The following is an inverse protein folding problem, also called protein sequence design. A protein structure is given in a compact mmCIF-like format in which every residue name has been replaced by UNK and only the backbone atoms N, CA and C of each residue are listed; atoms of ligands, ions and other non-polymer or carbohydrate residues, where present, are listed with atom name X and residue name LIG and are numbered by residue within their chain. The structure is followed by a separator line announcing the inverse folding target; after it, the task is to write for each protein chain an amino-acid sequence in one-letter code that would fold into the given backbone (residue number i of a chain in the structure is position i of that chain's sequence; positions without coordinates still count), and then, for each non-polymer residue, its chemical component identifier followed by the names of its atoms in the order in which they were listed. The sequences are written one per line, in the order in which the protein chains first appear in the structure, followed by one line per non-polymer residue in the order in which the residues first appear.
data_IF_028988238812
#
_entry.id   IF_028988238812
#
_cell.length_a   1.000
_cell.length_b   1.000
_cell.length_c   1.000
_cell.angle_alpha   90.00
_cell.angle_beta   90.00
_cell.angle_gamma   90.00
#
_symmetry.space_group_name_H-M   'P 1'
#
loop_
_entity.id
_entity.type
_entity.pdbx_description
1 polymer ?
#
# COMPACT_ATOMS: atom_id res chain seq x y z
N UNK A 1 -3.35 16.08 24.33
CA UNK A 1 -3.85 16.73 23.57
C UNK A 1 -5.62 17.12 23.51
N UNK A 2 -5.82 18.18 22.54
CA UNK A 2 -7.52 18.13 22.86
C UNK A 2 -8.01 17.58 21.61
N UNK A 3 -8.83 16.68 21.72
CA UNK A 3 -9.31 15.73 20.66
C UNK A 3 -10.43 17.13 20.38
N UNK A 4 -10.65 17.22 18.76
CA UNK A 4 -11.53 17.67 17.97
C UNK A 4 -12.99 17.04 17.69
N UNK A 5 -14.12 18.08 16.91
CA UNK A 5 -14.95 17.16 16.88
C UNK A 5 -15.19 16.25 15.71
N UNK A 6 -13.99 16.43 14.61
CA UNK A 6 -14.17 15.59 13.48
C UNK A 6 -13.01 13.98 14.16
N UNK A 7 -12.13 14.24 14.89
CA UNK A 7 -11.46 13.32 15.53
C UNK A 7 -12.21 13.17 16.13
N UNK A 8 -13.40 13.44 17.04
CA UNK A 8 -13.56 12.60 18.01
C UNK A 8 -14.96 11.61 17.04
N UNK A 9 -15.36 12.14 16.18
CA UNK A 9 -16.25 11.67 14.81
C UNK A 9 -15.64 10.09 14.47
N UNK A 10 -14.41 10.23 13.94
CA UNK A 10 -13.73 9.09 13.37
C UNK A 10 -13.40 7.83 14.86
N UNK A 11 -13.04 8.27 15.76
CA UNK A 11 -12.72 7.76 17.33
C UNK A 11 -14.10 6.75 17.78
N UNK A 12 -15.54 7.81 17.38
CA UNK A 12 -17.24 7.08 17.56
C UNK A 12 -17.78 6.37 17.05
N UNK A 13 -17.02 6.41 15.73
CA UNK A 13 -17.81 6.11 14.58
C UNK A 13 -17.34 4.33 14.39
N UNK A 14 -17.96 3.58 14.87
CA UNK A 14 -17.75 1.74 14.42
C UNK A 14 -18.32 0.98 13.98
N UNK A 15 -19.72 1.60 13.81
CA UNK A 15 -20.49 0.12 12.64
C UNK A 15 -20.45 0.62 11.54
N UNK A 16 -19.69 1.75 10.49
CA UNK A 16 -19.67 2.36 9.26
C UNK A 16 -18.27 2.36 8.98
N UNK A 17 -17.47 2.21 7.32
CA UNK A 17 -16.77 2.39 7.22
C UNK A 17 -15.88 3.78 6.72
N UNK A 18 -15.07 3.71 6.86
CA UNK A 18 -14.65 5.32 6.67
C UNK A 18 -13.37 5.69 5.88
N UNK A 19 -13.97 6.90 4.85
CA UNK A 19 -12.59 7.61 4.37
C UNK A 19 -12.33 8.82 5.29
N UNK A 20 -10.65 8.73 5.74
CA UNK A 20 -10.49 9.69 6.60
C UNK A 20 -9.21 10.32 5.64
N UNK A 21 -9.90 11.63 4.94
CA UNK A 21 -8.82 12.67 4.56
C UNK A 21 -8.62 13.73 5.03
N UNK A 22 -7.06 13.94 5.30
CA UNK A 22 -6.25 14.43 6.77
C UNK A 22 -4.76 14.24 6.08
N UNK A 23 -4.35 16.04 6.06
CA UNK A 23 -3.12 16.36 5.83
C UNK A 23 -2.06 16.33 6.82
N UNK A 24 -1.09 16.02 6.49
CA UNK A 24 0.06 16.00 7.76
C UNK A 24 -0.14 17.45 8.70
N UNK A 25 -0.36 16.63 9.48
CA UNK A 25 -0.06 17.40 11.21
C UNK A 25 -1.33 17.77 11.57
N UNK A 26 -2.57 16.96 11.29
CA UNK A 26 -3.97 17.27 11.70
C UNK A 26 -4.31 16.03 12.60
N UNK A 27 -3.42 15.18 13.11
CA UNK A 27 -3.56 14.44 14.06
C UNK A 27 -3.97 13.23 13.53
N UNK A 28 -3.81 12.83 12.25
CA UNK A 28 -3.68 11.52 11.77
C UNK A 28 -3.46 10.08 12.73
N UNK A 29 -2.52 10.08 12.41
CA UNK A 29 -2.03 8.52 13.46
C UNK A 29 -2.21 8.59 15.28
N UNK A 30 -2.61 9.72 15.63
CA UNK A 30 -3.13 9.82 17.20
C UNK A 30 -4.58 9.62 16.85
N UNK A 31 -5.43 9.91 16.26
CA UNK A 31 -6.98 9.56 15.89
C UNK A 31 -6.98 8.24 16.20
N UNK A 32 -6.65 7.48 15.02
CA UNK A 32 -6.07 6.03 14.89
C UNK A 32 -6.10 5.30 15.98
N UNK A 33 -5.04 5.60 16.81
CA UNK A 33 -4.83 5.09 18.19
C UNK A 33 -5.70 4.96 18.87
N UNK A 34 -6.22 6.36 19.48
CA UNK A 34 -7.69 6.66 20.03
C UNK A 34 -8.51 5.69 19.39
N UNK A 35 -8.92 5.51 18.02
CA UNK A 35 -10.06 4.60 17.83
C UNK A 35 -9.63 2.98 18.26
N UNK A 36 -8.89 2.68 17.84
CA UNK A 36 -8.48 1.64 18.46
C UNK A 36 -8.55 1.50 19.76
N UNK A 37 -8.44 2.01 20.80
CA UNK A 37 -8.13 2.17 22.38
C UNK A 37 -9.36 2.52 22.19
N UNK A 38 -10.91 2.64 21.79
CA UNK A 38 -11.83 3.19 22.04
C UNK A 38 -12.93 1.46 21.57
N UNK A 39 -12.32 0.72 20.62
CA UNK A 39 -12.25 -0.39 20.20
C UNK A 39 -12.42 -1.53 21.13
N UNK A 40 -11.39 -1.40 22.04
CA UNK A 40 -11.45 -2.41 23.30
C UNK A 40 -11.82 -2.23 23.97
N UNK A 41 -12.14 -0.62 24.62
CA UNK A 41 -12.28 -0.13 25.60
C UNK A 41 -13.71 -0.52 25.76
N UNK A 42 -14.74 -0.08 24.64
CA UNK A 42 -16.20 -1.08 24.25
C UNK A 42 -16.17 -2.32 24.06
N UNK A 43 -15.38 -3.13 24.69
CA UNK A 43 -15.69 -4.40 24.32
C UNK A 43 -16.42 -4.96 22.76
N UNK A 44 -15.70 -3.88 22.05
CA UNK A 44 -17.10 -4.29 20.63
C UNK A 44 -16.42 -5.76 19.59
N UNK A 45 -14.71 -5.87 20.01
CA UNK A 45 -14.44 -6.82 19.95
C UNK A 45 -12.91 -7.19 20.67
N UNK A 46 -12.40 -8.68 20.55
CA UNK A 46 -10.98 -8.66 21.35
C UNK A 46 -9.85 -8.00 20.30
N UNK A 47 -9.27 -7.58 20.95
CA UNK A 47 -7.85 -6.12 20.24
C UNK A 47 -7.22 -7.56 19.52
N UNK A 48 -6.96 -8.98 19.26
CA UNK A 48 -6.49 -9.49 18.53
C UNK A 48 -7.20 -9.71 16.84
N UNK A 49 -8.28 -9.28 16.95
CA UNK A 49 -9.30 -9.12 15.70
C UNK A 49 -9.60 -7.30 15.12
N UNK A 50 -7.87 -6.76 15.68
CA UNK A 50 -7.16 -5.41 14.94
C UNK A 50 -6.56 -5.22 14.17
N UNK A 51 -6.68 -4.62 12.95
CA UNK A 51 -5.39 -5.04 12.55
C UNK A 51 -5.26 -3.31 11.59
N UNK A 52 -4.09 -3.17 12.16
CA UNK A 52 -3.61 -1.78 11.95
C UNK A 52 -2.48 -1.93 10.67
N UNK A 53 -2.53 -1.01 9.33
CA UNK A 53 -1.60 -1.11 8.64
C UNK A 53 -0.77 0.24 8.87
N UNK A 54 0.48 0.10 8.26
CA UNK A 54 1.36 1.67 7.52
C UNK A 54 2.32 1.49 6.97
N UNK A 55 2.38 2.28 6.35
CA UNK A 55 3.39 2.98 5.50
C UNK A 55 4.90 2.78 5.89
N UNK A 56 5.38 2.12 7.08
CA UNK A 56 6.91 1.73 7.42
C UNK A 56 6.93 1.86 8.72
N UNK A 57 7.89 0.65 9.29
CA UNK A 57 8.48 -0.22 11.01
C UNK A 57 8.12 0.69 11.65
N UNK A 58 8.65 1.95 11.60
CA UNK A 58 8.59 3.08 12.24
C UNK A 58 7.60 3.81 13.07
N UNK A 59 6.46 4.28 11.60
CA UNK A 59 5.12 4.10 12.25
C UNK A 59 4.41 3.12 12.85
N UNK A 60 4.44 1.44 12.52
CA UNK A 60 4.00 1.14 13.16
C UNK A 60 4.67 0.68 14.87
N UNK A 61 5.49 1.31 14.79
CA UNK A 61 6.05 1.18 16.47
C UNK A 61 5.61 2.21 16.90
N UNK A 62 5.39 3.87 16.53
CA UNK A 62 5.04 5.15 16.63
C UNK A 62 3.63 4.40 16.92
N UNK A 63 2.75 3.84 16.17
CA UNK A 63 1.06 3.58 16.41
C UNK A 63 0.98 2.70 17.60
N UNK A 64 1.98 1.38 18.37
CA UNK A 64 1.50 0.56 19.01
C UNK A 64 1.77 1.13 19.84
N UNK A 65 3.28 1.69 20.21
CA UNK A 65 3.59 2.73 21.86
C UNK A 65 2.26 3.24 22.04
N UNK A 66 1.66 4.33 21.10
CA UNK A 66 0.84 5.33 21.57
C UNK A 66 -0.64 4.03 21.89
N UNK A 67 -0.88 3.02 21.42
CA UNK A 67 -2.26 2.00 21.85
C UNK A 67 -2.09 1.70 23.37
N UNK A 68 -0.21 1.24 23.56
CA UNK A 68 -0.04 1.12 24.72
C UNK A 68 -0.09 1.28 26.04
N UNK A 69 0.04 3.07 25.29
CA UNK A 69 -0.15 4.11 26.25
C UNK A 69 -1.57 4.30 26.75
N UNK A 70 -2.32 4.32 26.07
CA UNK A 70 -3.83 4.49 26.10
C UNK A 70 -4.75 3.72 26.71
N UNK A 71 -4.29 2.11 26.51
CA UNK A 71 -4.73 0.81 26.63
C UNK A 71 -4.27 -0.20 28.14
N UNK A 72 -2.73 0.19 27.55
CA UNK A 72 -1.75 -0.97 28.22
C UNK A 72 -1.76 -2.03 27.56
N UNK A 73 -2.14 -3.09 28.05
CA UNK A 73 -1.70 -4.95 27.94
C UNK A 73 -2.18 -5.40 26.89
N UNK A 74 -3.53 -5.10 26.67
CA UNK A 74 -4.23 -5.10 25.73
C UNK A 74 -3.72 -5.26 24.49
N UNK A 75 -3.32 -3.60 24.37
CA UNK A 75 -2.73 -3.42 23.45
C UNK A 75 -1.63 -4.42 22.29
N UNK A 76 -1.00 -5.30 23.28
CA UNK A 76 -0.05 -6.00 22.78
C UNK A 76 -0.79 -7.19 21.68
N UNK A 77 -1.93 -7.34 21.43
CA UNK A 77 -2.62 -8.41 20.91
C UNK A 77 -3.00 -7.65 20.09
N UNK A 78 -2.75 -6.68 19.44
CA UNK A 78 -3.49 -5.80 18.27
C UNK A 78 -2.34 -6.44 17.16
N UNK A 79 -2.79 -6.29 16.06
CA UNK A 79 -1.88 -6.72 14.61
C UNK A 79 -1.70 -5.07 14.20
N UNK A 80 -0.58 -4.96 14.62
CA UNK A 80 0.11 -3.42 13.78
C UNK A 80 1.28 -3.57 12.88
N UNK A 81 1.13 -3.95 11.92
CA UNK A 81 2.53 -3.54 10.88
C UNK A 81 2.24 -3.01 9.58
N UNK A 82 3.51 -3.01 8.88
CA UNK A 82 3.62 -2.67 7.56
C UNK A 82 2.88 -3.66 6.65
N UNK A 83 2.21 -3.16 5.57
CA UNK A 83 1.88 -3.82 4.61
C UNK A 83 2.54 -4.97 4.06
N UNK A 84 4.01 -4.87 3.77
CA UNK A 84 4.79 -6.11 3.09
C UNK A 84 5.51 -7.49 4.49
N UNK A 85 5.26 -6.54 5.84
CA UNK A 85 5.46 -7.27 7.07
C UNK A 85 4.17 -8.13 7.25
N UNK A 86 3.14 -7.62 7.36
CA UNK A 86 1.69 -8.59 7.05
C UNK A 86 1.68 -9.38 5.87
N UNK A 87 2.21 -9.32 4.62
CA UNK A 87 2.40 -10.53 3.73
C UNK A 87 3.17 -11.54 4.02
N UNK A 88 4.24 -11.52 4.56
CA UNK A 88 5.11 -12.01 4.98
C UNK A 88 4.44 -13.04 5.90
N UNK A 89 4.28 -12.36 6.98
CA UNK A 89 3.24 -13.40 8.21
C UNK A 89 2.42 -14.36 7.75
N UNK A 90 1.48 -13.88 6.37
CA UNK A 90 0.17 -14.47 6.17
C UNK A 90 1.03 -15.86 5.40
N UNK A 91 2.09 -15.21 4.78
CA UNK A 91 2.85 -16.58 3.92
C UNK A 91 3.68 -17.78 4.80
N UNK A 92 4.09 -17.14 5.84
CA UNK A 92 4.77 -17.91 7.20
C UNK A 92 3.86 -18.69 8.09
N UNK A 93 2.38 -18.14 8.32
CA UNK A 93 1.47 -18.89 8.66
C UNK A 93 1.07 -20.17 7.77
N UNK A 94 0.61 -19.49 6.32
CA UNK A 94 0.21 -20.71 5.53
C UNK A 94 1.36 -21.71 5.48
N UNK A 95 2.53 -21.17 4.88
CA UNK A 95 3.84 -22.43 5.29
C UNK A 95 3.65 -23.20 6.00
N UNK A 96 3.33 -22.91 7.38
CA UNK A 96 3.46 -23.85 8.26
C UNK A 96 2.73 -25.28 8.36
N UNK A 97 1.15 -24.37 7.76
CA UNK A 97 -0.11 -25.38 7.78
C UNK A 97 0.01 -26.56 6.49
N UNK A 98 0.77 -26.13 5.28
CA UNK A 98 1.32 -26.72 4.23
C UNK A 98 2.62 -26.31 3.63
N UNK A 99 3.58 -27.38 4.24
CA UNK A 99 5.01 -27.37 3.67
C UNK A 99 5.20 -27.03 1.80
N UNK A 100 3.81 -27.76 1.48
CA UNK A 100 4.23 -27.01 -0.46
C UNK A 100 4.13 -25.65 -0.43
N UNK A 101 3.83 -25.02 0.42
CA UNK A 101 3.51 -22.98 0.31
C UNK A 101 4.86 -22.68 0.47
N UNK A 102 5.30 -21.91 0.83
CA UNK A 102 6.38 -20.88 1.22
C UNK A 102 7.32 -21.45 2.99
N UNK A 103 7.91 -22.08 2.15
CA UNK A 103 8.93 -22.73 3.71
C UNK A 103 10.30 -22.30 3.36
N UNK A 104 10.82 -22.12 4.54
CA UNK A 104 12.00 -21.47 4.58
C UNK A 104 12.56 -20.21 3.73
N UNK A 105 12.11 -19.44 3.01
CA UNK A 105 11.84 -18.29 2.27
C UNK A 105 12.97 -16.97 2.73
N UNK A 106 13.78 -16.77 1.93
CA UNK A 106 14.75 -15.68 2.73
C UNK A 106 14.26 -14.35 1.52
N UNK A 107 13.93 -13.33 2.65
CA UNK A 107 13.94 -11.98 2.25
C UNK A 107 14.82 -11.11 1.00
N UNK A 108 15.15 -11.03 0.29
CA UNK A 108 16.01 -10.06 -0.48
C UNK A 108 15.76 -8.29 -0.29
N UNK A 109 16.81 -7.93 -0.44
CA UNK A 109 16.17 -6.36 0.04
C UNK A 109 16.72 -5.95 -1.29
N UNK A 110 16.74 -4.26 -1.48
CA UNK A 110 16.76 -4.11 -3.16
C UNK A 110 18.29 -3.90 -3.18
N UNK A 111 19.56 -4.42 -2.78
CA UNK A 111 21.27 -4.87 -3.26
C UNK A 111 21.30 -6.23 -3.06
N UNK A 112 20.61 -7.03 -2.61
CA UNK A 112 20.61 -8.57 -2.67
C UNK A 112 19.84 -8.73 -4.26
N UNK A 113 18.58 -8.20 -4.40
CA UNK A 113 18.12 -8.05 -5.69
C UNK A 113 18.73 -7.86 -7.04
N UNK A 114 19.67 -6.53 -7.25
CA UNK A 114 20.74 -6.02 -8.24
C UNK A 114 21.83 -6.90 -8.16
N UNK A 115 22.33 -7.33 -7.25
CA UNK A 115 23.54 -8.22 -7.56
C UNK A 115 22.45 -9.46 -8.93
N UNK A 116 21.04 -9.94 -8.48
CA UNK A 116 20.48 -10.81 -8.94
C UNK A 116 20.21 -10.51 -10.45
N UNK A 117 19.71 -9.04 -10.68
CA UNK A 117 19.20 -8.98 -11.93
C UNK A 117 20.11 -8.34 -13.04
N UNK A 118 21.10 -7.55 -12.46
CA UNK A 118 22.78 -7.13 -12.88
C UNK A 118 22.74 -8.11 -14.07
N UNK A 119 22.71 -8.69 -14.42
CA UNK A 119 23.49 -9.34 -15.76
C UNK A 119 22.26 -8.93 -16.81
N UNK A 120 21.60 -9.14 -16.65
CA UNK A 120 20.59 -9.23 -17.44
C UNK A 120 19.57 -7.83 -17.67
N UNK A 121 19.72 -6.83 -17.10
CA UNK A 121 19.83 -5.07 -16.97
C UNK A 121 20.20 -5.04 -18.34
N UNK A 122 18.99 -3.86 -19.13
CA UNK A 122 19.83 -3.29 -20.20
C UNK A 122 20.67 -2.11 -20.13
N UNK A 123 21.62 -2.32 -20.66
CA UNK A 123 22.50 -1.05 -20.25
C UNK A 123 22.59 0.33 -20.05
N UNK A 124 21.54 0.81 -20.66
CA UNK A 124 21.42 2.47 -20.66
C UNK A 124 20.27 2.60 -19.76
N UNK A 125 19.20 1.28 -19.15
CA UNK A 125 18.44 2.04 -17.39
C UNK A 125 19.38 1.85 -16.41
N UNK A 126 18.21 2.65 -15.88
CA UNK A 126 18.97 2.54 -14.28
C UNK A 126 18.36 1.36 -13.55
N UNK A 127 19.21 1.25 -12.84
CA UNK A 127 18.72 0.12 -11.71
C UNK A 127 17.84 0.16 -11.13
N UNK A 128 17.28 1.31 -10.64
CA UNK A 128 15.98 1.75 -9.80
C UNK A 128 14.79 1.61 -10.90
N UNK A 129 15.27 2.20 -12.00
CA UNK A 129 14.03 1.59 -13.16
C UNK A 129 13.68 0.52 -13.84
N UNK A 130 15.01 -0.81 -13.46
CA UNK A 130 14.93 -1.71 -13.92
C UNK A 130 14.73 -2.27 -12.68
N UNK A 131 14.57 -2.17 -11.54
CA UNK A 131 13.94 -2.77 -10.56
C UNK A 131 12.20 -2.29 -10.34
N UNK A 132 11.51 -1.44 -10.82
CA UNK A 132 10.51 -1.07 -10.64
C UNK A 132 9.83 -1.69 -12.05
N UNK A 133 10.23 -1.93 -13.07
CA UNK A 133 10.10 -2.50 -14.19
C UNK A 133 9.33 -3.83 -13.63
N UNK A 134 10.19 -4.58 -12.62
CA UNK A 134 10.26 -5.74 -12.43
C UNK A 134 9.01 -5.83 -11.30
N UNK A 135 9.17 -4.79 -10.62
CA UNK A 135 7.72 -5.11 -9.54
C UNK A 135 6.94 -4.62 -10.17
N UNK A 136 6.49 -3.91 -11.31
CA UNK A 136 5.49 -3.72 -12.45
C UNK A 136 5.10 -5.04 -13.41
N UNK A 137 5.91 -5.87 -13.84
CA UNK A 137 5.55 -7.07 -14.63
C UNK A 137 4.94 -8.08 -13.85
N UNK A 138 5.34 -8.24 -12.74
CA UNK A 138 4.84 -9.18 -11.43
C UNK A 138 4.26 -9.23 -11.04
N UNK A 139 3.76 -7.76 -10.70
CA UNK A 139 2.38 -7.61 -10.36
C UNK A 139 1.38 -7.21 -11.14
N UNK A 140 1.51 -7.15 -12.56
CA UNK A 140 0.75 -7.56 -13.61
C UNK A 140 0.38 -9.06 -13.57
N UNK A 141 1.02 -10.09 -14.33
CA UNK A 141 1.22 -11.39 -13.94
C UNK A 141 0.79 -11.50 -12.80
N UNK A 142 0.95 -11.45 -11.62
CA UNK A 142 -0.44 -11.52 -10.26
C UNK A 142 -1.41 -11.29 -10.72
N UNK A 143 -2.15 -10.14 -11.04
CA UNK A 143 -3.58 -9.76 -11.33
C UNK A 143 -4.11 -10.40 -12.31
N UNK A 144 -3.57 -10.69 -13.50
CA UNK A 144 -3.83 -11.77 -14.47
C UNK A 144 -3.88 -12.98 -14.27
N UNK A 145 -3.29 -13.43 -12.99
CA UNK A 145 -2.94 -15.30 -12.99
C UNK A 145 -2.47 -15.53 -14.16
N UNK A 146 -1.48 -15.29 -14.47
CA UNK A 146 -0.72 -15.78 -15.26
C UNK A 146 0.08 -16.98 -14.94
N UNK A 147 -0.31 -18.06 -14.32
CA UNK A 147 0.56 -19.32 -13.71
C UNK A 147 0.39 -20.44 -14.68
N UNK A 148 1.07 -20.94 -15.28
CA UNK A 148 1.76 -22.04 -15.38
C UNK A 148 2.42 -22.75 -15.94
N UNK A 149 2.85 -23.94 -15.90
CA UNK A 149 4.32 -24.37 -16.14
C UNK A 149 5.31 -24.12 -16.58
N UNK A 150 4.92 -23.25 -17.50
CA UNK A 150 6.31 -22.75 -17.67
C UNK A 150 6.63 -20.62 -17.32
N UNK A 151 7.32 -20.27 -16.77
CA UNK A 151 7.61 -19.18 -15.84
C UNK A 151 7.65 -18.42 -17.15
N UNK A 152 8.53 -18.35 -18.07
CA UNK A 152 9.24 -18.01 -19.79
C UNK A 152 7.63 -17.70 -20.05
N UNK A 153 6.78 -18.36 -20.81
CA UNK A 153 5.61 -18.04 -21.44
C UNK A 153 4.40 -17.36 -20.34
N UNK A 154 4.46 -17.40 -18.84
CA UNK A 154 3.85 -16.59 -18.36
C UNK A 154 4.34 -15.16 -18.34
N UNK A 155 5.66 -14.91 -18.23
CA UNK A 155 6.19 -13.37 -18.29
C UNK A 155 5.95 -13.17 -19.93
N UNK A 156 5.90 -13.94 -21.16
CA UNK A 156 5.57 -13.38 -22.25
C UNK A 156 4.45 -13.17 -22.70
N UNK A 157 3.85 -13.53 -21.56
CA UNK A 157 1.88 -13.48 -22.26
C UNK A 157 1.72 -12.18 -21.26
N UNK A 158 2.32 -11.89 -20.23
CA UNK A 158 2.57 -11.16 -19.43
C UNK A 158 3.27 -9.56 -20.35
N UNK A 159 4.03 -9.57 -20.55
CA UNK A 159 4.37 -8.52 -21.71
C UNK A 159 4.01 -8.04 -22.47
N UNK A 160 3.16 -8.87 -23.31
CA UNK A 160 2.47 -9.16 -24.67
C UNK A 160 1.22 -7.95 -24.18
N UNK A 161 0.61 -8.52 -23.20
CA UNK A 161 -0.55 -7.84 -22.48
C UNK A 161 -0.25 -6.12 -21.67
N UNK A 162 0.42 -5.75 -21.40
CA UNK A 162 1.50 -5.08 -21.11
C UNK A 162 1.65 -4.29 -22.16
N UNK A 163 2.09 -4.67 -23.42
CA UNK A 163 2.92 -3.72 -24.20
C UNK A 163 1.15 -3.23 -25.30
N UNK A 164 0.01 -4.04 -24.81
CA UNK A 164 -1.37 -3.55 -25.37
C UNK A 164 -2.07 -2.54 -24.48
N UNK A 165 -1.67 -2.76 -23.31
CA UNK A 165 -2.53 -1.71 -21.77
C UNK A 165 -1.78 -0.61 -21.55
N UNK A 166 -0.50 -0.51 -21.37
CA UNK A 166 0.25 0.16 -20.54
C UNK A 166 1.36 0.31 -21.17
N UNK A 167 1.56 0.51 -22.35
CA UNK A 167 2.89 0.61 -23.05
C UNK A 167 3.68 2.52 -22.76
N UNK A 168 2.47 3.42 -22.50
CA UNK A 168 3.05 4.69 -22.28
C UNK A 168 3.89 4.68 -20.44
N UNK A 169 2.98 3.95 -19.68
CA UNK A 169 3.65 3.50 -18.56
C UNK A 169 5.33 2.68 -18.64
N UNK A 170 5.47 1.83 -19.04
CA UNK A 170 6.17 0.87 -19.45
C UNK A 170 7.30 1.97 -20.20
N UNK A 171 7.23 2.84 -21.17
CA UNK A 171 7.73 3.97 -21.47
C UNK A 171 8.77 4.79 -20.99
N UNK A 172 7.93 5.27 -20.19
CA UNK A 172 8.59 5.96 -18.86
C UNK A 172 9.55 5.79 -17.98
N UNK A 173 10.01 4.25 -17.88
CA UNK A 173 10.32 3.63 -17.26
C UNK A 173 12.00 3.72 -18.28
N UNK A 174 12.25 3.91 -19.74
CA UNK A 174 13.04 3.48 -19.98
C UNK A 174 13.94 5.32 -20.54
N UNK A 175 13.42 6.20 -20.02
CA UNK A 175 13.73 7.47 -20.08
C UNK A 175 15.20 7.40 -19.01
N UNK A 176 16.37 7.75 -20.11
CA UNK A 176 17.81 8.33 -18.93
C UNK A 176 17.65 9.58 -19.55
N UNK A 177 17.90 10.53 -18.22
CA UNK A 177 18.43 11.96 -19.04
C UNK A 177 17.21 12.72 -19.49
N UNK A 178 16.57 12.54 -19.68
CA UNK A 178 14.99 13.23 -20.36
C UNK A 178 15.18 12.62 -21.78
N UNK A 179 15.81 11.37 -22.21
CA UNK A 179 16.02 10.82 -23.43
C UNK A 179 14.93 9.31 -23.13
N UNK A 180 14.58 9.23 -24.43
CA UNK A 180 14.35 7.59 -24.76
C UNK A 180 14.77 6.67 -24.95
N UNK A 181 15.14 5.99 -23.86
CA UNK A 181 16.23 4.23 -24.73
C UNK A 181 15.01 3.50 -25.41
N UNK A 182 15.45 4.14 -27.18
CA UNK A 182 14.47 3.23 -27.78
C UNK A 182 14.51 1.99 -28.05
N UNK A 183 16.06 1.89 -28.38
CA UNK A 183 16.46 0.76 -28.31
C UNK A 183 16.52 -0.43 -27.64
N UNK A 184 16.24 -0.26 -26.44
CA UNK A 184 16.48 -1.20 -24.82
C UNK A 184 14.62 -1.17 -24.62
N UNK A 185 14.00 -0.37 -25.03
CA UNK A 185 12.54 -0.12 -25.17
C UNK A 185 12.07 -1.16 -25.81
N UNK A 186 13.02 -1.23 -27.42
CA UNK A 186 12.26 -2.31 -28.00
C UNK A 186 12.31 -3.46 -27.59
N UNK A 187 13.79 -3.48 -27.52
CA UNK A 187 14.40 -5.10 -26.65
C UNK A 187 13.34 -5.69 -25.82
N UNK A 188 13.50 -4.61 -24.60
CA UNK A 188 12.12 -5.16 -23.82
C UNK A 188 11.48 -6.21 -24.44
N UNK A 189 10.05 -5.33 -25.03
CA UNK A 189 8.83 -6.26 -25.74
C UNK A 189 9.24 -7.51 -26.67
N UNK A 190 10.59 -7.24 -26.99
CA UNK A 190 10.98 -8.98 -27.48
C UNK A 190 11.69 -9.43 -26.50
N UNK A 191 12.06 -9.36 -25.33
CA UNK A 191 13.43 -9.85 -24.73
C UNK A 191 12.81 -10.08 -23.60
N UNK A 192 12.42 -9.18 -22.98
CA UNK A 192 12.37 -8.72 -21.61
C UNK A 192 11.48 -9.99 -20.90
N UNK A 193 10.97 -10.65 -21.18
CA UNK A 193 10.05 -12.30 -20.63
C UNK A 193 11.40 -12.90 -19.92
N UNK A 194 12.49 -12.72 -21.03
CA UNK A 194 13.27 -13.77 -20.47
C UNK A 194 14.43 -13.21 -19.75
N UNK A 195 14.12 -11.83 -19.40
CA UNK A 195 15.24 -11.27 -18.34
C UNK A 195 14.21 -11.09 -17.08
N UNK A 196 13.41 -10.71 -17.08
CA UNK A 196 12.29 -11.10 -15.59
C UNK A 196 12.70 -12.72 -15.05
N UNK A 197 11.87 -13.92 -15.80
CA UNK A 197 12.15 -15.29 -16.24
C UNK A 197 13.57 -15.33 -15.33
N UNK A 198 14.14 -15.25 -16.17
CA UNK A 198 16.15 -15.66 -15.40
C UNK A 198 16.63 -14.59 -13.93
N UNK A 199 15.91 -13.70 -13.17
CA UNK A 199 16.16 -12.85 -12.60
C UNK A 199 15.06 -13.89 -11.69
N UNK A 200 13.70 -13.48 -11.63
CA UNK A 200 13.03 -15.25 -10.68
C UNK A 200 13.70 -16.12 -10.29
N UNK A 201 14.14 -17.18 -11.38
CA UNK A 201 14.88 -18.66 -11.98
C UNK A 201 15.84 -18.28 -10.91
N UNK A 202 16.77 -16.97 -10.79
CA UNK A 202 17.96 -17.04 -10.12
C UNK A 202 17.52 -16.63 -8.17
N UNK A 203 16.50 -15.47 -8.49
CA UNK A 203 15.79 -15.64 -7.12
C UNK A 203 15.31 -16.89 -6.04
N UNK A 204 14.62 -17.68 -7.41
CA UNK A 204 14.05 -18.90 -6.55
C UNK A 204 15.20 -20.16 -6.28
N UNK A 205 16.36 -20.18 -7.20
CA UNK A 205 17.80 -21.19 -6.56
C UNK A 205 18.22 -20.86 -5.83
N UNK A 206 17.84 -19.57 -4.80
CA UNK A 206 18.53 -19.50 -3.37
C UNK A 206 17.35 -19.37 -2.34
N UNK A 207 16.24 -20.00 -3.02
CA UNK A 207 15.21 -19.84 -1.84
C UNK A 207 14.64 -18.60 -1.59
N UNK A 208 14.94 -17.73 -2.69
CA UNK A 208 14.55 -15.72 -2.26
C UNK A 208 13.37 -15.33 -2.56
N UNK A 209 13.13 -14.60 -1.74
CA UNK A 209 11.80 -13.93 -2.51
C UNK A 209 12.23 -12.20 -2.47
N UNK A 210 11.60 -11.59 -3.13
CA UNK A 210 11.50 -9.82 -3.14
C UNK A 210 10.24 -9.63 -2.53
N UNK A 211 10.54 -8.17 -2.46
CA UNK A 211 9.32 -7.71 -2.01
C UNK A 211 8.06 -8.07 -2.16
N UNK A 212 7.95 -7.63 -4.16
CA UNK A 212 7.02 -7.66 -4.51
C UNK A 212 6.67 -9.07 -4.95
N UNK A 213 7.41 -10.29 -4.41
CA UNK A 213 6.56 -11.69 -4.24
C UNK A 213 5.81 -11.75 -3.09
N UNK A 214 6.29 -11.40 -1.69
CA UNK A 214 5.48 -10.99 -0.55
C UNK A 214 3.92 -10.83 -0.98
N UNK A 215 4.08 -9.90 -1.91
CA UNK A 215 2.46 -9.43 -1.93
C UNK A 215 1.85 -10.39 -3.42
N UNK A 216 2.62 -10.43 -4.45
CA UNK A 216 1.91 -11.91 -4.96
C UNK A 216 1.66 -12.79 -4.34
N UNK A 217 2.35 -12.96 -3.98
CA UNK A 217 2.20 -14.43 -3.11
C UNK A 217 0.94 -14.80 -1.97
N UNK A 218 0.48 -13.49 -1.48
CA UNK A 218 -0.79 -13.43 -0.59
C UNK A 218 -1.79 -13.25 -1.62
N UNK A 219 -1.72 -12.49 -2.82
CA UNK A 219 -2.80 -12.37 -3.95
C UNK A 219 -2.93 -13.70 -4.17
N UNK A 220 -2.09 -13.81 -4.66
CA UNK A 220 -2.31 -16.26 -5.09
C UNK A 220 -2.86 -16.86 -4.06
N UNK A 221 -2.75 -16.38 -2.65
CA UNK A 221 -2.54 -17.38 -1.61
C UNK A 221 -4.40 -17.04 -1.27
N UNK A 222 -4.93 -15.71 -1.20
CA UNK A 222 -6.39 -15.22 -1.16
C UNK A 222 -7.34 -15.93 -2.56
N UNK A 223 -6.36 -15.86 -3.75
CA UNK A 223 -7.90 -16.80 -4.75
C UNK A 223 -8.36 -17.81 -3.97
N UNK A 224 -7.63 -18.94 -2.93
CA UNK A 224 -8.20 -19.87 -2.34
C UNK A 224 -9.34 -19.42 -1.73
N UNK A 225 -10.49 -19.56 -1.31
CA UNK A 225 -11.65 -18.87 -0.62
C UNK A 225 -11.60 -19.36 0.27
N UNK A 226 -10.85 -20.70 1.21
CA UNK A 226 -11.05 -21.09 2.56
C UNK A 226 -9.75 -20.46 3.28
N UNK A 227 -8.87 -20.23 2.39
CA UNK A 227 -7.59 -19.48 2.99
C UNK A 227 -8.21 -17.99 2.79
N UNK A 228 -8.98 -17.48 2.18
CA UNK A 228 -8.96 -16.08 2.32
C UNK A 228 -10.22 -15.70 3.26
N UNK A 229 -10.86 -16.45 3.40
CA UNK A 229 -12.43 -16.48 4.46
C UNK A 229 -11.54 -16.40 5.96
N UNK A 230 -10.45 -17.78 6.10
CA UNK A 230 -9.38 -18.03 7.66
C UNK A 230 -9.14 -16.34 7.81
N UNK A 231 -8.27 -15.79 6.85
CA UNK A 231 -7.97 -14.17 7.31
C UNK A 231 -8.80 -13.17 7.14
N UNK A 232 -10.06 -13.19 6.55
CA UNK A 232 -10.87 -12.34 6.68
C UNK A 232 -11.78 -12.21 7.75
N UNK A 233 -12.00 -13.43 8.31
CA UNK A 233 -12.56 -13.73 9.65
C UNK A 233 -12.02 -13.49 11.16
N UNK A 234 -10.59 -13.53 10.90
CA UNK A 234 -9.89 -13.33 11.66
C UNK A 234 -10.25 -11.55 11.74
N UNK A 235 -10.07 -11.07 11.60
CA UNK A 235 -10.00 -9.17 11.71
C UNK A 235 -11.58 -8.77 11.82
N UNK A 236 -12.02 -8.35 12.55
CA UNK A 236 -13.80 -6.99 12.92
C UNK A 236 -13.15 -5.67 12.78
N UNK A 237 -11.94 -5.26 12.80
CA UNK A 237 -11.46 -3.90 12.38
C UNK A 237 -10.28 -3.57 11.72
N UNK A 238 -10.56 -2.78 11.09
CA UNK A 238 -9.30 -3.15 9.97
C UNK A 238 -9.03 -1.61 9.83
N UNK A 239 -7.42 -0.46 10.08
CA UNK A 239 -7.51 0.69 10.00
C UNK A 239 -6.10 0.76 8.39
N UNK A 240 -6.24 1.17 7.78
CA UNK A 240 -4.97 1.69 6.67
C UNK A 240 -4.53 2.98 6.55
N UNK A 241 -3.71 3.47 7.61
CA UNK A 241 -2.80 4.15 7.44
C UNK A 241 -1.72 4.81 5.88
N UNK A 242 -1.86 5.87 5.55
CA UNK A 242 -0.81 6.47 4.42
C UNK A 242 -1.48 6.11 3.72
N UNK A 243 -2.70 5.64 2.95
CA UNK A 243 -3.16 4.87 1.97
C UNK A 243 -3.10 5.54 0.39
N UNK A 244 -2.43 6.41 0.91
CA UNK A 244 -2.15 7.37 -0.86
C UNK A 244 -0.57 6.72 -1.26
N UNK A 245 -0.03 6.10 -0.57
CA UNK A 245 1.06 5.27 -1.05
C UNK A 245 1.11 3.94 -1.51
N UNK A 246 -0.30 3.09 -1.41
CA UNK A 246 -1.01 1.89 -1.51
C UNK A 246 -0.67 1.49 -3.41
N UNK A 247 0.10 0.80 -3.61
CA UNK A 247 -0.03 -0.07 -4.38
C UNK A 247 -1.12 -0.73 -5.27
N UNK A 248 -1.60 -1.10 -6.54
CA UNK A 248 -2.69 -1.31 -7.09
C UNK A 248 -2.92 -2.68 -6.55
N UNK A 249 -1.42 -3.41 -6.54
CA UNK A 249 -2.09 -5.03 -5.91
C UNK A 249 -1.51 -5.04 -5.13
N UNK A 250 -1.19 -3.73 -4.05
CA UNK A 250 -1.50 -4.04 -2.74
C UNK A 250 -3.36 -3.20 -1.88
N UNK A 251 -3.81 -3.04 -2.51
CA UNK A 251 -4.89 -2.87 -2.38
C UNK A 251 -5.98 -3.73 -2.88
N UNK A 252 -5.61 -4.58 -3.80
CA UNK A 252 -6.77 -5.80 -3.98
C UNK A 252 -6.33 -6.91 -3.12
N UNK A 253 -5.00 -6.44 -2.90
CA UNK A 253 -5.17 -7.73 -1.46
C UNK A 253 -6.10 -7.45 -0.31
N UNK A 254 -5.62 -6.29 0.24
CA UNK A 254 -6.61 -5.73 1.07
C UNK A 254 -7.80 -5.73 1.36
N UNK A 255 -8.38 -5.01 -0.18
CA UNK A 255 -9.53 -5.62 -0.04
C UNK A 255 -10.52 -6.50 -0.35
N UNK A 256 -10.02 -7.96 -0.70
CA UNK A 256 -10.15 -9.40 -0.16
C UNK A 256 -9.93 -9.48 0.96
N UNK A 257 -9.85 -8.59 2.31
CA UNK A 257 -10.33 -8.88 3.88
C UNK A 257 -11.42 -7.57 4.11
N UNK A 258 -11.99 -6.79 3.36
CA UNK A 258 -12.79 -6.10 3.76
C UNK A 258 -13.97 -6.41 4.04
N UNK A 259 -14.66 -7.42 2.98
CA UNK A 259 -16.15 -7.63 2.88
C UNK A 259 -16.13 -8.17 4.47
N UNK A 260 -17.47 -7.48 5.00
CA UNK A 260 -17.92 -7.84 6.49
C UNK A 260 -16.82 -7.17 7.74
N UNK A 261 -15.81 -6.48 7.05
CA UNK A 261 -15.26 -5.99 7.83
C UNK A 261 -15.61 -4.29 8.21
N UNK A 262 -15.06 -3.77 9.25
CA UNK A 262 -14.98 -2.49 9.88
C UNK A 262 -14.31 -2.16 9.15
N UNK A 263 -13.81 -0.69 8.27
CA UNK A 263 -12.49 -0.88 7.71
C UNK A 263 -13.03 0.59 7.24
N UNK A 264 -11.23 1.50 8.13
CA UNK A 264 -11.05 2.73 7.89
C UNK A 264 -9.85 2.95 7.13
N UNK A 265 -9.70 3.51 5.88
CA UNK A 265 -8.69 3.96 5.31
C UNK A 265 -8.47 5.77 5.40
N UNK A 266 -7.16 5.96 5.66
CA UNK A 266 -7.03 7.22 5.95
C UNK A 266 -5.61 7.52 4.94
N UNK A 267 -5.32 8.85 4.70
CA UNK A 267 -4.30 9.59 3.86
C UNK A 267 -4.67 10.73 3.63
N UNK A 268 -3.77 11.35 2.89
CA UNK A 268 -3.19 12.30 2.03
C UNK A 268 -3.31 12.96 0.82
N UNK A 269 -4.13 13.07 -0.28
CA UNK A 269 -3.67 12.95 -1.92
C UNK A 269 -2.57 13.67 -1.90
N UNK A 270 -2.83 14.63 -1.73
CA UNK A 270 -0.98 16.06 -2.05
C UNK A 270 0.09 15.60 -1.92
N UNK A 271 -0.39 14.43 -0.69
CA UNK A 271 1.26 14.30 -0.02
C UNK A 271 1.92 12.82 -1.07
N UNK A 272 1.38 12.26 -2.14
CA UNK A 272 1.68 10.55 -2.89
C UNK A 272 3.12 11.29 -3.75
N UNK A 273 3.69 10.94 -3.28
CA UNK A 273 5.51 10.49 -4.21
C UNK A 273 5.40 9.64 -4.93
N UNK A 274 5.29 8.39 -4.62
CA UNK A 274 5.31 7.25 -5.16
C UNK A 274 4.16 6.43 -6.17
N UNK A 275 3.74 7.56 -7.20
CA UNK A 275 3.22 7.82 -8.36
C UNK A 275 3.68 6.32 -9.48
N UNK A 276 5.34 6.75 -9.24
CA UNK A 276 6.09 5.99 -9.74
C UNK A 276 6.48 4.72 -9.43
N UNK A 277 5.87 4.08 -8.71
CA UNK A 277 5.21 2.70 -8.32
C UNK A 277 3.76 2.56 -9.01
N UNK A 278 3.26 2.91 -9.37
CA UNK A 278 2.04 2.31 -10.02
C UNK A 278 0.90 2.95 -8.85
N UNK A 279 1.48 3.67 -7.56
CA UNK A 279 -0.03 4.24 -6.78
C UNK A 279 -0.66 5.19 -7.58
N UNK A 280 -2.35 4.94 -7.09
CA UNK A 280 -3.15 5.93 -7.94
C UNK A 280 -3.97 5.94 -6.92
N UNK A 281 -3.91 7.07 -6.08
CA UNK A 281 -4.55 6.85 -4.99
C UNK A 281 -5.93 7.70 -5.53
N UNK A 282 -6.39 8.34 -6.42
CA UNK A 282 -7.96 8.87 -6.76
C UNK A 282 -8.22 7.47 -7.52
N UNK A 283 -8.01 6.82 -7.95
CA UNK A 283 -8.77 5.35 -8.22
C UNK A 283 -8.81 4.89 -7.31
N UNK A 284 -8.12 4.45 -6.50
CA UNK A 284 -8.24 3.90 -5.40
C UNK A 284 -9.42 3.99 -4.57
N UNK A 285 -9.42 6.00 -4.33
CA UNK A 285 -10.44 6.32 -3.39
C UNK A 285 -12.04 6.28 -4.40
N UNK A 286 -12.24 6.09 -5.22
CA UNK A 286 -13.31 6.06 -6.05
C UNK A 286 -13.44 4.59 -5.94
N UNK A 287 -12.64 3.30 -6.38
CA UNK A 287 -12.91 2.25 -6.14
C UNK A 287 -13.58 1.94 -4.81
N UNK A 288 -12.84 2.35 -3.25
CA UNK A 288 -13.57 2.32 -2.24
C UNK A 288 -14.69 3.02 -2.02
N UNK A 289 -14.91 3.76 -2.12
CA UNK A 289 -16.09 4.73 -1.91
C UNK A 289 -17.08 4.24 -3.28
N UNK A 290 -17.21 3.70 -4.33
CA UNK A 290 -18.17 3.14 -4.78
C UNK A 290 -18.72 2.00 -4.12
N UNK A 291 -17.56 0.84 -3.96
CA UNK A 291 -17.73 -0.44 -3.24
C UNK A 291 -17.92 -0.49 -1.67
N UNK A 292 -17.56 0.49 -1.23
CA UNK A 292 -17.81 0.44 -0.03
C UNK A 292 -18.53 1.32 1.24
N UNK A 293 -19.18 2.48 0.22
CA UNK A 293 -20.12 3.42 0.69
C UNK A 293 -19.32 3.91 1.86
N UNK A 294 -18.04 4.68 2.33
CA UNK A 294 -17.90 5.11 3.16
C UNK A 294 -18.12 6.19 3.77
N UNK A 295 -18.70 6.30 5.10
CA UNK A 295 -18.34 7.98 5.53
C UNK A 295 -17.18 8.73 5.41
N UNK A 296 -17.44 9.41 4.54
CA UNK A 296 -16.12 10.65 4.23
C UNK A 296 -16.15 11.56 5.51
N UNK A 297 -14.93 11.23 6.13
CA UNK A 297 -14.91 12.36 7.44
C UNK A 297 -13.43 13.46 7.11
N UNK A 298 -13.23 14.95 6.92
CA UNK A 298 -12.18 15.62 6.33
C UNK A 298 -11.73 16.01 8.21
N UNK A 299 -10.13 16.12 8.06
CA UNK A 299 -9.42 16.72 8.72
C UNK A 299 -9.00 18.28 8.39
N UNK A 300 -9.66 19.42 8.79
CA UNK A 300 -9.36 20.29 8.39
C UNK A 300 -8.27 21.26 8.94
N UNK A 301 -8.01 20.93 10.67
CA UNK A 301 -7.38 21.72 11.33
C UNK A 301 -6.18 21.49 11.51
N UNK A 302 -5.00 21.98 11.21
CA UNK A 302 -3.64 21.61 11.01
C UNK A 302 -2.82 22.31 12.18
N UNK A 303 -2.31 21.00 12.95
CA UNK A 303 -1.86 21.61 14.44
C UNK A 303 -0.24 21.66 14.09
N UNK A 304 0.93 21.10 13.37
CA UNK A 304 1.96 20.96 13.05
C UNK A 304 2.99 22.47 12.23
N UNK A 305 1.84 22.97 11.34
CA UNK A 305 2.39 24.21 10.45
C UNK A 305 1.69 25.49 11.31
N UNK A 306 2.67 26.32 10.95
CA UNK A 306 2.39 27.70 11.00
C UNK A 306 1.15 28.16 10.10
N UNK A 307 0.42 29.22 10.30
CA UNK A 307 -0.64 29.61 8.98
C UNK A 307 0.09 30.19 7.95
N UNK A 308 0.92 30.83 7.78
CA UNK A 308 1.85 31.42 6.74
C UNK A 308 2.18 30.67 5.59
N UNK A 309 2.92 29.65 5.97
CA UNK A 309 3.27 28.40 5.58
C UNK A 309 2.24 27.46 4.40
N UNK A 310 1.24 27.00 5.47
CA UNK A 310 -0.03 26.18 5.19
C UNK A 310 -0.67 26.96 4.51
N UNK A 311 -1.09 28.14 4.50
CA UNK A 311 -2.16 29.11 3.68
C UNK A 311 -1.60 29.37 2.24
N UNK A 312 0.33 29.25 2.12
CA UNK A 312 0.88 29.54 1.05
C UNK A 312 0.70 28.14 0.39
N UNK A 313 1.16 26.71 0.70
CA UNK A 313 0.96 25.52 0.26
C UNK A 313 -0.44 25.20 0.03
N UNK A 314 -1.75 25.95 0.95
CA UNK A 314 -2.47 25.26 0.28
C UNK A 314 -3.09 26.44 -1.01
N UNK A 315 -2.59 27.45 -1.16
CA UNK A 315 -3.25 28.05 -1.98
C UNK A 315 -2.44 27.54 -3.57
N UNK A 316 -0.91 27.10 -3.14
CA UNK A 316 -0.19 26.85 -4.85
C UNK A 316 -1.47 25.45 -4.68
N UNK A 317 -1.50 24.74 -4.11
CA UNK A 317 -2.16 23.33 -4.53
C UNK A 317 -3.72 24.06 -5.25
N UNK A 318 -4.20 24.46 -4.59
CA UNK A 318 -5.72 25.17 -5.24
C UNK A 318 -5.73 26.04 -6.60
N UNK A 319 -4.42 26.77 -6.67
CA UNK A 319 -3.71 27.16 -8.07
C UNK A 319 -3.47 26.67 -9.20
N UNK A 320 -2.77 25.36 -8.81
CA UNK A 320 -2.13 24.12 -9.44
C UNK A 320 -3.16 23.07 -9.89
N UNK A 321 -4.09 22.73 -8.89
CA UNK A 321 -5.13 21.87 -9.28
C UNK A 321 -6.48 21.76 -8.86
N UNK A 322 -7.38 22.94 -9.19
CA UNK A 322 -8.22 23.64 -8.30
C UNK A 322 -9.45 22.49 -8.37
N UNK A 323 -9.72 21.61 -9.41
CA UNK A 323 -10.75 20.96 -9.01
C UNK A 323 -10.99 19.79 -8.15
N UNK A 324 -9.32 19.22 -8.19
CA UNK A 324 -9.25 17.96 -7.35
C UNK A 324 -8.90 18.75 -5.70
N UNK A 325 -8.86 19.66 -5.65
CA UNK A 325 -8.96 20.23 -4.40
C UNK A 325 -9.84 20.72 -3.87
N UNK A 326 -11.32 21.37 -5.14
CA UNK A 326 -12.71 21.11 -4.61
C UNK A 326 -12.76 19.99 -4.52
N UNK A 327 -12.98 18.73 -5.30
CA UNK A 327 -13.45 17.61 -5.13
C UNK A 327 -13.02 16.60 -3.56
N UNK A 328 -11.78 17.13 -2.89
CA UNK A 328 -11.25 16.53 -1.60
C UNK A 328 -11.78 17.70 -0.59
N UNK A 329 -12.17 18.85 -0.39
CA UNK A 329 -11.86 19.49 0.71
C UNK A 329 -13.26 20.63 0.16
N UNK A 330 -14.34 20.72 0.98
CA UNK A 330 -15.47 21.52 0.75
C UNK A 330 -15.31 23.28 1.36
N UNK A 331 -14.26 23.13 2.33
CA UNK A 331 -13.78 24.36 3.10
C UNK A 331 -12.54 24.54 2.68
N UNK A 332 -11.93 25.60 3.20
CA UNK A 332 -10.36 25.48 3.35
C UNK A 332 -9.97 25.24 4.59
N UNK A 333 -8.94 24.44 4.71
CA UNK A 333 -8.16 23.66 6.20
C UNK A 333 -7.99 24.77 6.85
N UNK A 334 -7.99 24.92 8.33
CA UNK A 334 -7.41 25.75 9.11
C UNK A 334 -5.83 25.46 9.51
N UNK A 335 -5.40 26.29 9.73
CA UNK A 335 -3.80 26.26 10.42
C UNK A 335 -3.99 26.85 11.76
N UNK A 336 -2.98 26.36 12.42
CA UNK A 336 -2.61 26.49 13.85
C UNK A 336 -2.39 27.90 14.26
N UNK A 337 -3.36 28.36 15.01
CA UNK A 337 -3.23 29.77 15.37
C UNK A 337 -2.23 29.95 16.69
N UNK A 338 -1.80 29.27 17.19
CA UNK A 338 -0.63 29.21 18.03
C UNK A 338 0.93 29.56 18.07
N UNK A 339 0.87 30.11 16.87
CA UNK A 339 2.13 29.78 15.64
C UNK A 339 2.59 30.79 14.82
N UNK A 340 1.74 32.18 15.35
CA UNK A 340 2.00 32.92 14.08
C UNK A 340 3.14 33.67 14.45
#
# INVERSE_FOLDING_TARGET
MVINSEQQRVIDELDRNILLLASAGTGKTNTLAYRVAHIIESGRCEAHQILCMTFTNKAAQEMKSRIESLVGQPAKAVDISTFHSFCFYVLQQEGKRDESLYTDVTIFDEEDCKELYLPYKPRNMRDMNFASLISMVKEYRSVYEFYSESLIDDYKRTIQRLEQEQSKQIEKLFYNYNTLATEDLSDFWVHGHEWIARYDESLQSVHGVDFTDLICGVHRLFQNPDIRERWRSRYQYISVDEMQDTGSLEYKVMEMLWEGNHVLLCGDYFQTIYEWRGSDPFRLLEEFTHDFNPLKIIFYKNYRSNRTLFTMAFKTLQTMFPQLVGDVYDEMPEANSASD
#
